data_IF_113696089639
#
_entry.id   IF_113696089639
#
_cell.length_a   1.000
_cell.length_b   1.000
_cell.length_c   1.000
_cell.angle_alpha   90.00
_cell.angle_beta   90.00
_cell.angle_gamma   90.00
#
_symmetry.space_group_name_H-M   'P 1'
#
loop_
_entity.id
_entity.type
_entity.pdbx_description
1 polymer ?
#
# COMPACT_ATOMS: atom_id res chain seq x y z
N UNK A 1 -13.98 24.66 12.18
CA UNK A 1 -14.69 25.33 13.73
C UNK A 1 -14.62 23.79 14.16
N UNK A 2 -13.80 23.45 15.13
CA UNK A 2 -13.87 22.47 16.24
C UNK A 2 -15.47 22.53 17.22
N UNK A 3 -16.21 21.81 17.39
CA UNK A 3 -17.09 21.77 18.36
C UNK A 3 -16.61 21.36 20.07
N UNK A 4 -17.66 22.03 20.85
CA UNK A 4 -17.29 22.05 22.42
C UNK A 4 -17.43 20.23 23.09
N UNK A 5 -16.25 20.03 23.36
CA UNK A 5 -16.91 18.49 23.92
C UNK A 5 -17.51 18.78 25.15
N UNK A 6 -18.76 17.76 25.04
CA UNK A 6 -19.44 17.47 25.77
C UNK A 6 -19.59 16.80 26.62
N UNK A 7 -19.88 17.62 27.97
CA UNK A 7 -19.65 17.16 29.42
C UNK A 7 -20.41 15.75 29.70
N UNK A 8 -19.55 14.83 29.98
CA UNK A 8 -20.17 13.15 30.11
C UNK A 8 -19.93 12.60 28.90
N UNK A 9 -19.07 12.74 27.91
CA UNK A 9 -18.46 12.32 26.42
C UNK A 9 -16.75 11.54 26.66
N UNK A 10 -16.80 10.83 26.48
CA UNK A 10 -15.19 10.35 26.64
C UNK A 10 -14.44 11.24 25.60
N UNK A 11 -12.94 11.31 25.46
CA UNK A 11 -12.15 12.17 24.31
C UNK A 11 -12.07 10.84 23.34
N UNK A 12 -12.60 11.20 22.75
CA UNK A 12 -12.16 10.37 21.30
C UNK A 12 -10.73 9.81 20.92
N UNK A 13 -10.55 8.22 20.75
CA UNK A 13 -9.10 7.53 20.67
C UNK A 13 -8.40 9.28 19.40
N UNK A 14 -8.69 9.51 18.38
CA UNK A 14 -8.44 10.07 17.45
C UNK A 14 -7.92 11.64 17.90
N UNK A 15 -8.30 12.31 18.87
CA UNK A 15 -7.83 13.26 19.66
C UNK A 15 -6.47 13.18 21.01
N UNK A 16 -7.02 11.49 21.54
CA UNK A 16 -5.77 11.37 22.19
C UNK A 16 -4.45 10.78 21.70
N UNK A 17 -4.48 10.48 20.48
CA UNK A 17 -3.41 10.53 19.72
C UNK A 17 -2.70 11.76 19.28
N UNK A 18 -3.56 12.36 18.80
CA UNK A 18 -2.82 14.27 18.84
C UNK A 18 -2.41 14.52 19.75
N UNK A 19 -3.07 14.49 21.06
CA UNK A 19 -2.59 15.39 22.08
C UNK A 19 -1.60 14.73 22.40
N UNK A 20 -1.45 13.57 22.29
CA UNK A 20 0.18 13.32 22.64
C UNK A 20 0.98 12.57 21.26
N UNK A 21 1.16 13.34 20.09
CA UNK A 21 1.68 13.39 19.28
C UNK A 21 2.51 15.32 19.25
N UNK A 22 1.35 16.03 19.90
CA UNK A 22 1.56 17.34 20.26
C UNK A 22 1.19 18.51 18.81
N UNK A 23 0.45 17.77 18.03
CA UNK A 23 -0.66 18.17 16.91
C UNK A 23 -1.85 18.83 17.50
N UNK A 24 -2.17 18.96 18.49
CA UNK A 24 -3.32 19.82 19.08
C UNK A 24 -2.99 20.60 19.21
N UNK A 25 -3.54 22.11 19.00
CA UNK A 25 -3.14 23.74 19.04
C UNK A 25 -3.39 23.65 20.54
N UNK A 26 -3.03 24.94 21.56
CA UNK A 26 -2.90 25.10 22.96
C UNK A 26 -4.43 25.03 23.41
N UNK A 27 -5.22 25.44 22.75
CA UNK A 27 -6.46 25.97 23.42
C UNK A 27 -6.89 24.27 23.63
N UNK A 28 -7.02 23.28 22.65
CA UNK A 28 -7.70 21.97 22.74
C UNK A 28 -6.81 21.22 23.72
N UNK A 29 -5.56 21.07 23.72
CA UNK A 29 -4.30 20.57 24.42
C UNK A 29 -4.95 20.91 26.18
N UNK A 30 -5.64 22.26 26.20
CA UNK A 30 -5.63 22.91 27.32
C UNK A 30 -6.84 22.31 28.25
N UNK A 31 -7.67 22.10 27.14
CA UNK A 31 -9.59 21.01 26.90
C UNK A 31 -9.27 19.53 27.46
N UNK A 32 -8.42 19.28 26.82
CA UNK A 32 -8.42 17.55 26.85
C UNK A 32 -7.50 17.10 28.46
N UNK A 33 -5.95 18.30 28.65
CA UNK A 33 -5.46 18.30 30.15
C UNK A 33 -6.96 18.54 30.90
N UNK A 34 -7.90 19.58 30.89
CA UNK A 34 -8.96 19.79 32.23
C UNK A 34 -10.04 18.47 32.13
N UNK A 35 -10.42 17.77 30.99
CA UNK A 35 -10.82 16.18 30.90
C UNK A 35 -10.23 15.22 31.93
N UNK A 36 -8.46 15.29 31.45
CA UNK A 36 -7.73 14.50 32.06
C UNK A 36 -7.95 14.32 33.89
N UNK A 37 -7.77 15.75 34.38
CA UNK A 37 -8.27 16.19 36.02
C UNK A 37 -9.78 15.15 36.37
N UNK A 38 -10.59 15.47 35.42
CA UNK A 38 -12.29 14.63 35.81
C UNK A 38 -12.74 13.52 35.66
N UNK A 39 -11.59 12.86 34.23
CA UNK A 39 -11.84 11.06 33.75
C UNK A 39 -11.22 10.74 33.87
N UNK A 40 -10.94 9.87 34.73
CA UNK A 40 -9.70 8.52 35.45
C UNK A 40 -9.81 7.68 33.77
N UNK A 41 -10.88 7.78 33.75
CA UNK A 41 -10.96 6.07 32.50
C UNK A 41 -9.94 6.58 31.10
N UNK A 42 -10.32 7.93 30.25
CA UNK A 42 -9.34 8.66 29.71
C UNK A 42 -7.82 9.09 30.28
N UNK A 43 -7.69 9.10 31.14
CA UNK A 43 -6.14 9.61 31.57
C UNK A 43 -5.69 8.08 31.43
N UNK A 44 -6.37 7.14 31.91
CA UNK A 44 -5.74 5.47 31.86
C UNK A 44 -5.15 5.64 30.77
N UNK A 45 -6.06 5.53 29.79
CA UNK A 45 -6.23 5.40 27.92
C UNK A 45 -5.06 6.11 27.37
N UNK A 46 -4.91 7.22 28.11
CA UNK A 46 -3.67 8.12 27.24
C UNK A 46 -2.22 8.04 28.00
N UNK A 47 -2.37 7.22 29.14
CA UNK A 47 -1.08 6.59 29.44
C UNK A 47 -1.43 5.26 28.56
N UNK A 48 -1.86 4.43 28.78
CA UNK A 48 -1.77 2.98 27.53
C UNK A 48 -1.05 3.35 26.39
N UNK A 49 -1.45 4.40 25.66
CA UNK A 49 -1.54 5.33 24.07
C UNK A 49 -0.05 5.40 24.62
N UNK A 50 0.48 6.11 25.40
CA UNK A 50 2.16 6.35 25.41
C UNK A 50 2.89 5.39 25.61
N UNK A 51 2.62 3.64 26.74
CA UNK A 51 3.23 3.16 26.75
C UNK A 51 3.68 1.89 25.22
N UNK A 52 2.42 2.18 24.72
CA UNK A 52 2.27 1.50 23.26
C UNK A 52 3.41 2.01 22.18
N UNK A 53 3.16 3.60 22.46
CA UNK A 53 4.35 4.28 21.61
C UNK A 53 6.21 4.15 21.88
N UNK A 54 6.12 4.09 23.70
CA UNK A 54 7.32 3.88 24.26
C UNK A 54 7.70 2.34 23.40
N UNK A 55 6.49 1.57 23.52
CA UNK A 55 7.38 -0.04 22.99
C UNK A 55 7.41 -0.04 21.77
N UNK A 56 6.97 0.63 20.94
CA UNK A 56 7.22 0.81 19.21
C UNK A 56 8.46 1.82 19.12
N UNK A 57 9.08 2.73 19.87
CA UNK A 57 10.28 3.26 18.95
C UNK A 57 11.33 2.40 20.18
N UNK A 58 10.98 1.73 21.06
CA UNK A 58 11.95 0.71 21.73
C UNK A 58 11.90 -0.70 20.84
N UNK A 59 11.07 -0.86 20.25
CA UNK A 59 11.17 -1.80 19.43
C UNK A 59 12.12 -1.59 18.14
N UNK A 60 11.06 -0.17 17.79
CA UNK A 60 12.01 0.67 16.26
C UNK A 60 13.20 0.06 16.42
N UNK A 61 13.80 0.83 17.25
CA UNK A 61 15.73 0.56 17.87
C UNK A 61 16.25 -0.50 17.42
N UNK A 62 15.12 -1.40 17.94
CA UNK A 62 15.77 -2.97 18.13
C UNK A 62 15.29 -3.60 16.37
N UNK A 63 15.02 -3.47 15.68
CA UNK A 63 14.49 -3.86 14.81
C UNK A 63 15.24 -3.05 13.55
N UNK A 64 15.99 -1.77 13.88
CA UNK A 64 16.92 -0.86 12.74
C UNK A 64 17.80 -1.67 12.91
N UNK A 65 18.50 -3.17 12.06
CA UNK A 65 19.89 -3.68 12.24
C UNK A 65 20.69 -2.25 11.94
N UNK A 66 21.86 -2.19 12.89
CA UNK A 66 22.43 -0.79 12.53
C UNK A 66 23.31 -1.20 11.08
N UNK A 67 23.79 0.34 11.03
CA UNK A 67 24.28 0.46 9.27
C UNK A 67 25.79 -0.86 9.15
N UNK A 68 26.19 -0.98 10.36
CA UNK A 68 27.50 -1.75 10.38
C UNK A 68 26.76 -2.79 10.18
N UNK A 69 25.71 -3.54 11.11
CA UNK A 69 25.13 -5.15 10.56
C UNK A 69 24.57 -4.92 9.29
N UNK A 70 23.84 -3.80 8.58
CA UNK A 70 22.99 -3.99 7.32
C UNK A 70 24.23 -4.12 6.35
N UNK A 71 25.44 -3.36 6.48
CA UNK A 71 26.82 -3.70 6.01
C UNK A 71 27.02 -4.73 5.74
N UNK A 72 26.76 -5.83 6.90
CA UNK A 72 27.45 -7.09 7.00
C UNK A 72 26.63 -7.99 6.77
N UNK A 73 25.60 -7.99 6.48
CA UNK A 73 24.15 -9.01 5.64
C UNK A 73 24.29 -8.37 4.12
N UNK A 74 24.71 -7.40 3.55
CA UNK A 74 24.86 -6.74 2.15
C UNK A 74 25.78 -7.57 1.73
N UNK A 75 27.25 -7.31 2.47
CA UNK A 75 28.34 -8.05 2.09
C UNK A 75 28.19 -9.74 2.00
N UNK A 76 27.32 -10.15 3.44
CA UNK A 76 27.49 -12.29 3.46
C UNK A 76 26.47 -12.19 1.83
N UNK A 77 25.44 -11.30 1.65
CA UNK A 77 24.64 -11.59 0.39
C UNK A 77 25.70 -11.54 -0.84
N UNK A 78 26.40 -11.03 -0.86
CA UNK A 78 27.16 -10.36 -2.07
C UNK A 78 28.49 -11.55 -2.22
N UNK A 79 28.84 -12.31 -0.91
CA UNK A 79 29.27 -13.44 -1.52
C UNK A 79 29.06 -14.57 -1.57
N UNK A 80 27.46 -14.72 -0.95
CA UNK A 80 26.47 -15.93 -1.44
C UNK A 80 26.38 -15.72 -3.49
N UNK A 81 26.08 -14.45 -4.00
CA UNK A 81 25.67 -14.55 -4.96
C UNK A 81 26.54 -14.23 -5.69
N UNK A 82 27.91 -14.70 -6.17
CA UNK A 82 29.07 -14.66 -7.15
C UNK A 82 28.23 -15.34 -8.50
N UNK A 83 27.88 -14.08 -9.36
CA UNK A 83 27.83 -13.81 -10.38
C UNK A 83 28.15 -14.78 -11.43
N UNK A 84 29.16 -15.72 -11.36
CA UNK A 84 29.60 -16.99 -12.21
C UNK A 84 28.83 -18.04 -12.42
N UNK A 85 27.85 -17.83 -11.40
CA UNK A 85 27.31 -19.67 -11.63
C UNK A 85 25.70 -19.31 -12.08
N UNK A 86 25.25 -18.25 -12.19
CA UNK A 86 24.01 -17.70 -12.63
C UNK A 86 23.49 -18.12 -14.00
N UNK A 87 24.43 -18.18 -14.53
CA UNK A 87 24.05 -18.51 -16.29
C UNK A 87 23.71 -20.16 -16.59
N UNK A 88 24.36 -21.23 -15.89
CA UNK A 88 24.44 -22.00 -15.86
C UNK A 88 23.22 -22.65 -15.11
N UNK A 89 22.95 -22.42 -14.17
CA UNK A 89 21.47 -22.49 -13.36
C UNK A 89 20.25 -22.40 -13.88
N UNK A 90 20.21 -21.24 -14.51
CA UNK A 90 19.03 -21.13 -15.09
C UNK A 90 18.47 -21.74 -16.28
N UNK A 91 19.86 -21.91 -17.16
CA UNK A 91 19.64 -22.75 -18.61
C UNK A 91 19.52 -24.36 -17.77
N UNK A 92 20.17 -24.84 -17.46
CA UNK A 92 19.79 -26.07 -16.80
C UNK A 92 18.23 -26.66 -16.36
N UNK A 93 17.79 -25.79 -15.13
CA UNK A 93 16.28 -25.33 -14.81
C UNK A 93 15.45 -25.35 -15.59
N UNK A 94 15.43 -23.84 -16.64
CA UNK A 94 14.77 -23.30 -17.88
C UNK A 94 14.55 -24.99 -18.85
N UNK A 95 15.64 -25.57 -19.32
CA UNK A 95 15.40 -26.54 -20.10
C UNK A 95 14.62 -28.02 -19.70
N UNK A 96 14.41 -28.06 -18.03
CA UNK A 96 13.70 -29.26 -17.55
C UNK A 96 12.08 -28.38 -17.60
N UNK A 97 12.05 -27.25 -17.09
CA UNK A 97 11.19 -26.52 -17.02
C UNK A 97 10.15 -26.51 -18.82
N UNK A 98 10.69 -25.99 -19.34
CA UNK A 98 10.25 -26.08 -20.74
C UNK A 98 10.14 -27.38 -21.05
N UNK A 99 10.42 -28.24 -20.73
CA UNK A 99 10.24 -29.51 -21.64
C UNK A 99 8.71 -30.07 -20.98
N UNK A 100 8.50 -29.76 -19.65
CA UNK A 100 7.30 -29.76 -19.02
C UNK A 100 6.25 -29.22 -19.91
N UNK A 101 6.60 -28.00 -19.91
CA UNK A 101 5.74 -26.59 -20.53
C UNK A 101 5.08 -26.26 -21.88
N UNK A 102 6.20 -27.51 -22.56
CA UNK A 102 5.99 -27.20 -23.97
C UNK A 102 4.66 -28.26 -24.48
N UNK A 103 4.00 -29.07 -23.74
CA UNK A 103 2.72 -29.83 -24.07
C UNK A 103 1.39 -28.33 -24.09
N UNK A 104 1.83 -28.00 -23.05
CA UNK A 104 0.55 -26.94 -22.15
C UNK A 104 0.67 -26.04 -23.14
N UNK A 105 1.77 -25.49 -23.52
CA UNK A 105 1.50 -24.07 -24.65
C UNK A 105 0.97 -24.90 -25.76
N UNK A 106 1.41 -25.66 -26.39
CA UNK A 106 0.98 -26.29 -27.68
C UNK A 106 -0.52 -26.66 -27.61
N UNK A 107 -0.90 -27.30 -26.38
CA UNK A 107 -2.40 -27.57 -26.50
C UNK A 107 -3.18 -26.23 -26.58
N UNK A 108 -2.69 -25.17 -25.81
CA UNK A 108 -3.41 -23.68 -25.44
C UNK A 108 -3.23 -23.16 -26.70
N UNK A 109 -1.92 -23.38 -27.91
CA UNK A 109 -2.06 -22.92 -28.77
C UNK A 109 -2.81 -23.25 -30.12
N UNK A 110 -2.98 -24.66 -29.95
CA UNK A 110 -4.09 -25.43 -30.95
C UNK A 110 -5.54 -25.01 -30.62
N UNK A 111 -5.81 -25.09 -29.08
CA UNK A 111 -6.94 -24.52 -28.63
C UNK A 111 -7.81 -22.74 -29.16
N UNK A 112 -6.63 -22.19 -29.12
CA UNK A 112 -6.33 -20.63 -29.51
C UNK A 112 -6.98 -20.95 -31.39
N UNK A 113 -5.99 -21.24 -31.89
CA UNK A 113 -6.42 -21.75 -33.82
C UNK A 113 -7.97 -22.03 -33.77
N UNK A 114 -8.51 -22.98 -32.71
CA UNK A 114 -9.35 -23.92 -33.04
C UNK A 114 -10.45 -22.66 -33.15
N UNK A 115 -10.61 -21.79 -31.62
CA UNK A 115 -11.52 -20.74 -31.48
C UNK A 115 -11.49 -19.96 -32.46
N UNK A 116 -10.46 -19.43 -33.01
CA UNK A 116 -9.89 -18.54 -34.26
C UNK A 116 -11.20 -18.76 -35.18
N UNK A 117 -11.43 -19.97 -35.44
CA UNK A 117 -11.87 -20.70 -36.91
C UNK A 117 -13.44 -20.46 -36.87
N UNK A 118 -13.74 -20.41 -35.69
CA UNK A 118 -15.27 -19.69 -35.02
C UNK A 118 -15.17 -18.39 -35.89
N UNK A 119 -15.79 -17.58 -37.65
CA UNK A 119 -16.11 -16.64 -37.43
C UNK A 119 -17.32 -16.26 -36.75
N UNK A 120 -17.48 -15.77 -34.87
CA UNK A 120 -17.58 -15.17 -34.64
C UNK A 120 -18.40 -14.05 -34.67
N UNK A 121 -19.32 -13.71 -35.17
CA UNK A 121 -19.76 -11.93 -35.48
C UNK A 121 -20.51 -11.47 -34.06
N UNK A 122 -19.57 -11.52 -33.31
CA UNK A 122 -19.60 -11.27 -31.61
C UNK A 122 -19.20 -9.55 -31.57
N UNK A 123 -19.53 -8.81 -32.05
CA UNK A 123 -18.97 -7.67 -31.83
C UNK A 123 -19.25 -7.17 -30.13
N UNK A 124 -18.30 -8.25 -29.32
CA UNK A 124 -18.93 -7.96 -27.88
C UNK A 124 -18.67 -7.26 -27.25
N UNK A 125 -20.15 -6.41 -26.73
CA UNK A 125 -20.21 -5.02 -26.11
C UNK A 125 -19.71 -5.72 -24.57
N UNK A 126 -18.12 -5.78 -24.74
CA UNK A 126 -17.79 -5.53 -23.07
C UNK A 126 -17.22 -4.70 -22.35
N UNK A 127 -17.33 -3.63 -23.32
CA UNK A 127 -17.03 -2.91 -22.36
C UNK A 127 -17.69 -1.60 -21.62
N UNK A 128 -19.50 -2.18 -21.75
CA UNK A 128 -20.32 -1.31 -20.52
C UNK A 128 -20.00 -2.00 -19.25
N UNK A 129 -19.50 -2.44 -18.55
CA UNK A 129 -19.38 -3.15 -17.49
C UNK A 129 -18.20 -2.60 -15.95
N UNK A 130 -17.28 -2.24 -16.89
CA UNK A 130 -16.08 -1.06 -16.00
C UNK A 130 -16.80 0.12 -16.06
N UNK A 131 -17.24 0.32 -14.42
CA UNK A 131 -17.60 1.97 -14.35
C UNK A 131 -16.58 2.91 -14.65
N UNK A 132 -16.91 3.59 -15.28
CA UNK A 132 -15.56 4.46 -16.27
C UNK A 132 -15.56 5.63 -15.11
N UNK A 133 -14.72 5.28 -14.50
CA UNK A 133 -14.47 6.13 -12.95
C UNK A 133 -13.33 6.56 -13.99
N UNK A 134 -12.54 7.91 -13.50
CA UNK A 134 -11.05 7.92 -13.91
C UNK A 134 -9.88 7.17 -13.44
N UNK A 135 -10.21 6.63 -12.59
CA UNK A 135 -9.29 5.57 -11.88
C UNK A 135 -9.17 4.37 -12.73
N UNK A 136 -10.20 4.06 -13.20
CA UNK A 136 -10.56 2.87 -14.47
C UNK A 136 -9.32 3.27 -15.37
N UNK A 137 -9.32 4.45 -15.86
CA UNK A 137 -8.72 4.80 -17.06
C UNK A 137 -6.70 5.13 -17.06
N UNK A 138 -6.47 5.03 -15.49
CA UNK A 138 -4.98 4.84 -15.30
C UNK A 138 -4.52 3.64 -15.03
N UNK A 139 -5.26 2.77 -14.65
CA UNK A 139 -4.92 1.31 -15.22
C UNK A 139 -5.18 0.53 -16.48
N UNK A 140 -5.67 1.13 -17.10
CA UNK A 140 -5.96 0.58 -18.74
C UNK A 140 -5.17 1.46 -19.41
N UNK A 141 -3.60 2.69 -18.81
CA UNK A 141 -3.27 3.34 -19.96
C UNK A 141 -2.01 2.07 -20.53
N UNK A 142 -2.41 1.98 -21.75
CA UNK A 142 -1.40 0.95 -22.13
C UNK A 142 0.23 1.99 -23.09
N UNK A 143 0.21 3.15 -22.93
CA UNK A 143 1.22 4.08 -23.52
C UNK A 143 1.21 5.18 -22.17
N UNK A 144 2.80 5.89 -22.06
CA UNK A 144 3.14 6.81 -21.55
C UNK A 144 2.08 8.00 -21.58
N UNK A 145 1.64 8.10 -22.61
CA UNK A 145 0.90 9.31 -22.91
C UNK A 145 -0.80 9.54 -22.67
N UNK A 146 -0.64 8.30 -22.51
CA UNK A 146 -2.50 8.11 -22.24
C UNK A 146 -2.16 8.27 -20.52
N UNK A 147 -1.24 7.36 -20.24
CA UNK A 147 -0.99 8.03 -18.55
C UNK A 147 -0.81 8.95 -18.17
N UNK A 148 -0.18 9.88 -18.83
CA UNK A 148 -0.08 11.29 -18.16
C UNK A 148 -1.05 11.77 -18.24
N UNK A 149 -1.64 12.16 -19.31
CA UNK A 149 -3.22 12.32 -19.29
C UNK A 149 -4.21 11.90 -18.44
N UNK A 150 -4.74 10.83 -18.24
CA UNK A 150 -5.69 10.22 -17.12
C UNK A 150 -5.25 10.98 -16.14
N UNK A 151 -3.85 11.01 -15.59
CA UNK A 151 -3.53 11.60 -14.28
C UNK A 151 -3.69 13.02 -14.48
N UNK A 152 -3.63 14.05 -15.12
CA UNK A 152 -3.79 15.03 -15.35
C UNK A 152 -5.36 15.47 -15.45
N UNK A 153 -6.09 14.40 -15.91
CA UNK A 153 -7.64 14.49 -15.77
C UNK A 153 -7.96 14.57 -14.04
N UNK A 154 -7.63 13.14 -13.93
CA UNK A 154 -7.95 13.26 -12.42
C UNK A 154 -6.81 14.50 -11.36
N UNK A 155 -6.34 14.79 -11.76
CA UNK A 155 -5.61 16.25 -10.80
C UNK A 155 -6.58 17.31 -10.83
N UNK A 156 -6.93 17.38 -12.03
CA UNK A 156 -8.54 18.64 -12.28
C UNK A 156 -9.71 18.39 -11.40
N UNK A 157 -10.13 17.17 -11.75
CA UNK A 157 -11.45 17.06 -11.04
C UNK A 157 -11.31 16.64 -9.49
N UNK A 158 -9.89 16.61 -8.75
CA UNK A 158 -9.57 16.82 -7.56
C UNK A 158 -10.27 18.16 -7.16
N UNK A 159 -9.50 19.07 -7.75
CA UNK A 159 -9.58 20.40 -7.48
C UNK A 159 -10.95 21.12 -7.44
N UNK A 160 -11.75 20.11 -8.18
CA UNK A 160 -13.16 20.90 -8.11
C UNK A 160 -14.37 20.13 -7.32
N UNK A 161 -13.86 19.00 -6.87
CA UNK A 161 -14.61 18.34 -5.44
C UNK A 161 -14.70 18.96 -4.24
N UNK A 162 -12.72 19.63 -4.10
CA UNK A 162 -12.70 20.26 -3.00
C UNK A 162 -13.59 22.04 -2.58
N UNK A 163 -14.09 22.36 -3.90
CA UNK A 163 -15.01 23.49 -3.41
C UNK A 163 -16.25 23.59 -3.40
#
# INVERSE_FOLDING_TARGET
MSEPVKIGQHVDEATLWQWRDGDLNEPQRAAVQNHFDHCASCRQRAEEIAHLFHNMQTMHHAVQPTLAEQMRLRRALEKQFTFEDIPNLLANASRRLVRWLAPAVAILAALFVFLRQEPSQTTATVTSLLPETPESQLLLADTDEQLKQAMWELALNIDETQR
#
